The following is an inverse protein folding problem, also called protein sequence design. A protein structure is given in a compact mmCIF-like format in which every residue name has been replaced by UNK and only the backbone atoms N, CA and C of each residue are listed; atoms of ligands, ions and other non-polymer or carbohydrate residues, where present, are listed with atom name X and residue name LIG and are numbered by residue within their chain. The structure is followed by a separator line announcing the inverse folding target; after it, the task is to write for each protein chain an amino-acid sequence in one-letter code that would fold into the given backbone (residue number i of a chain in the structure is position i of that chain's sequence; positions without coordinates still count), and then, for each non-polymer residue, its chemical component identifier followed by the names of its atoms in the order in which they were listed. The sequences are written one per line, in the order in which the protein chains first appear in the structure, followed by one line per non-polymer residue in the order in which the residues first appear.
data_IF_146603053060
#
_entry.id   IF_146603053060
#
_cell.length_a   1.000
_cell.length_b   1.000
_cell.length_c   1.000
_cell.angle_alpha   90.00
_cell.angle_beta   90.00
_cell.angle_gamma   90.00
#
_symmetry.space_group_name_H-M   'P 1'
#
loop_
_entity.id
_entity.type
_entity.pdbx_description
1 polymer ?
#
# COMPACT_ATOMS: atom_id res chain seq x y z
N UNK A 1 -8.18 0.42 -6.68
CA UNK A 1 -7.14 -0.29 -5.51
C UNK A 1 -7.03 1.10 -4.69
N UNK A 2 -6.72 1.50 -3.63
CA UNK A 2 -5.73 2.52 -3.23
C UNK A 2 -4.33 1.68 -3.68
N UNK A 3 -3.53 3.15 -4.53
CA UNK A 3 -2.07 2.59 -4.39
C UNK A 3 -1.38 4.08 -3.96
N UNK A 4 0.03 4.12 -3.41
CA UNK A 4 0.72 4.51 -2.48
C UNK A 4 1.01 5.73 -3.24
N UNK A 5 0.81 6.66 -2.91
CA UNK A 5 0.76 8.16 -3.76
C UNK A 5 2.82 8.28 -4.31
N UNK A 6 3.55 7.87 -2.98
CA UNK A 6 4.91 8.42 -3.11
C UNK A 6 5.91 7.18 -3.79
N UNK A 7 5.26 5.50 -3.67
CA UNK A 7 6.40 4.63 -4.71
C UNK A 7 5.28 3.33 -5.29
N UNK A 8 3.99 4.14 -5.40
CA UNK A 8 2.89 3.37 -6.49
C UNK A 8 2.78 1.67 -6.01
N UNK A 9 3.11 1.49 -4.33
CA UNK A 9 2.57 0.41 -3.91
C UNK A 9 0.86 0.36 -3.92
N UNK A 10 1.04 -1.05 -4.24
CA UNK A 10 -0.65 -1.72 -4.70
C UNK A 10 -0.71 -3.27 -3.92
N UNK A 11 -2.20 -2.87 -4.40
CA UNK A 11 -2.27 -4.50 -4.12
C UNK A 11 -2.01 -5.95 -4.69
N UNK A 12 -1.18 -6.70 -4.46
CA UNK A 12 -0.59 -7.73 -5.23
C UNK A 12 -1.31 -9.17 -5.14
N UNK A 13 -1.25 -9.87 -6.06
CA UNK A 13 -2.34 -11.09 -6.65
C UNK A 13 -0.99 -11.94 -5.94
N UNK A 14 -1.39 -13.22 -5.29
CA UNK A 14 -0.55 -14.27 -5.02
C UNK A 14 -1.14 -15.35 -4.59
N UNK A 15 -0.51 -16.51 -3.77
CA UNK A 15 -1.09 -17.55 -3.65
C UNK A 15 -0.56 -18.28 -2.06
N UNK A 16 -1.17 -18.16 -0.74
CA UNK A 16 -0.72 -19.18 0.05
C UNK A 16 -0.26 -20.38 -0.18
N UNK A 17 0.54 -21.31 -0.20
CA UNK A 17 0.56 -22.41 -0.26
C UNK A 17 1.17 -23.23 0.99
N UNK A 18 0.34 -24.41 1.29
CA UNK A 18 0.73 -25.29 2.89
C UNK A 18 1.37 -26.24 2.37
N UNK A 19 2.51 -26.87 3.63
CA UNK A 19 3.28 -27.89 3.75
C UNK A 19 2.77 -29.09 2.96
N UNK A 20 1.47 -29.51 2.57
CA UNK A 20 0.54 -30.77 1.90
C UNK A 20 0.48 -29.99 0.85
N UNK A 21 1.38 -28.61 0.08
CA UNK A 21 0.96 -28.28 -1.23
C UNK A 21 -0.79 -27.54 -1.52
N UNK A 22 -1.43 -27.81 -0.33
CA UNK A 22 -2.63 -26.85 -0.85
C UNK A 22 -2.58 -25.45 -1.44
N UNK A 23 -2.99 -25.08 -2.16
CA UNK A 23 -3.27 -23.99 -3.03
C UNK A 23 -3.98 -23.19 -2.62
N UNK A 24 -4.31 -22.04 -2.30
CA UNK A 24 -5.17 -20.91 -2.09
C UNK A 24 -4.63 -19.37 -2.57
N UNK A 25 -5.70 -18.75 -3.09
CA UNK A 25 -5.67 -17.19 -3.81
C UNK A 25 -5.42 -16.31 -2.21
N UNK A 26 -4.24 -15.77 -2.30
CA UNK A 26 -4.24 -14.77 -1.12
C UNK A 26 -3.58 -13.35 -1.94
N UNK A 27 -4.55 -12.03 -1.08
CA UNK A 27 -3.55 -10.87 -1.61
C UNK A 27 -2.86 -10.12 -0.90
N UNK A 28 -1.94 -9.92 -0.87
CA UNK A 28 -1.23 -8.74 -0.64
C UNK A 28 -1.14 -7.37 -0.57
N UNK A 29 -1.67 -7.24 0.75
CA UNK A 29 -2.50 -5.53 0.80
C UNK A 29 -1.15 -4.71 1.53
N UNK A 30 -0.44 -3.53 0.93
CA UNK A 30 0.39 -2.65 1.38
C UNK A 30 -0.75 -2.10 2.74
N UNK A 31 0.20 -1.70 3.76
CA UNK A 31 -0.30 -1.19 4.48
C UNK A 31 -0.17 0.51 4.23
N UNK A 32 -1.42 1.06 4.20
CA UNK A 32 -2.35 2.51 3.15
C UNK A 32 -3.01 3.37 4.86
N UNK A 33 -1.86 4.19 4.52
CA UNK A 33 -2.81 5.18 5.47
C UNK A 33 -3.73 6.51 4.66
N UNK A 34 -4.28 7.27 5.21
CA UNK A 34 -4.71 7.91 4.65
C UNK A 34 -4.13 9.39 4.90
N UNK A 35 -3.06 10.43 4.42
CA UNK A 35 -2.90 11.51 4.92
C UNK A 35 -3.63 12.60 4.17
N UNK A 36 -2.95 14.01 4.35
CA UNK A 36 -3.01 15.50 4.08
C UNK A 36 -1.81 15.66 3.22
N UNK A 37 -1.85 15.83 2.20
CA UNK A 37 -0.28 16.51 1.38
C UNK A 37 -0.47 17.65 0.84
N UNK A 38 0.33 18.72 1.45
CA UNK A 38 0.18 20.27 0.41
C UNK A 38 0.99 20.12 -1.00
N UNK A 39 0.44 19.97 -1.94
CA UNK A 39 0.70 19.84 -3.06
C UNK A 39 1.16 21.79 -3.46
N UNK A 40 1.84 22.41 -3.69
CA UNK A 40 1.78 23.88 -3.80
C UNK A 40 0.93 24.68 -2.75
N UNK A 41 -0.43 25.40 -3.70
CA UNK A 41 -1.51 25.92 -2.96
C UNK A 41 -2.52 25.18 -2.18
N UNK A 42 -2.71 24.24 -2.99
CA UNK A 42 -3.72 23.15 -2.66
C UNK A 42 -3.37 21.74 -1.59
N UNK A 43 -4.21 21.74 -0.88
CA UNK A 43 -4.30 20.78 0.47
C UNK A 43 -5.02 19.74 -0.36
N UNK A 44 -4.57 18.19 -0.87
CA UNK A 44 -4.98 16.90 -1.16
C UNK A 44 -5.15 15.36 -0.20
N UNK A 45 -6.10 15.08 -0.19
CA UNK A 45 -5.88 13.56 0.42
C UNK A 45 -5.39 12.68 -0.17
N UNK A 46 -4.36 11.94 0.22
CA UNK A 46 -3.60 11.01 -0.85
C UNK A 46 -3.49 9.55 0.31
N UNK A 47 -3.22 8.43 -0.78
CA UNK A 47 -2.83 7.28 -0.03
C UNK A 47 -1.55 7.32 0.78
N UNK A 48 -0.96 6.51 1.35
CA UNK A 48 0.78 6.40 1.48
C UNK A 48 0.76 5.35 2.38
N UNK A 49 2.39 5.03 1.99
CA UNK A 49 2.26 3.28 2.60
C UNK A 49 3.13 3.97 3.77
N UNK A 50 3.26 3.28 4.97
CA UNK A 50 3.53 2.73 6.52
C UNK A 50 5.04 3.14 6.14
N UNK A 51 6.16 2.59 4.89
CA UNK A 51 7.29 2.69 4.94
C UNK A 51 7.84 4.01 4.02
N UNK A 52 7.00 4.35 3.71
CA UNK A 52 7.23 6.11 3.18
C UNK A 52 6.59 7.30 3.99
N UNK A 53 5.92 6.94 4.87
CA UNK A 53 5.81 7.73 6.08
C UNK A 53 6.76 8.23 6.65
N UNK A 54 7.40 6.68 7.38
CA UNK A 54 8.49 6.48 8.58
C UNK A 54 9.58 7.52 7.72
N UNK A 55 9.69 7.33 6.41
CA UNK A 55 10.85 8.42 5.74
C UNK A 55 10.63 9.51 5.52
N UNK A 56 9.55 9.72 5.84
CA UNK A 56 9.30 11.29 6.14
C UNK A 56 10.05 12.13 7.31
N UNK A 57 9.65 11.47 8.28
CA UNK A 57 10.23 11.84 9.75
C UNK A 57 11.95 11.84 9.54
#
# INVERSE_FOLDING_TARGET
MAKCYKCGKHTQIGRNVSHAHNVTRRFFKPNLHKIRIKEGNKIKRVYVCTKCLRKVN
#
